data_IF_078117346267
#
_entry.id   IF_078117346267
#
_cell.length_a   1.000
_cell.length_b   1.000
_cell.length_c   1.000
_cell.angle_alpha   90.00
_cell.angle_beta   90.00
_cell.angle_gamma   90.00
#
_symmetry.space_group_name_H-M   'P 1'
#
loop_
_entity.id
_entity.type
_entity.pdbx_description
1 polymer ?
#
# COMPACT_ATOMS: atom_id res chain seq x y z
N UNK A 1 34.62 -55.75 17.61
CA UNK A 1 32.96 -54.96 17.12
C UNK A 1 32.73 -54.36 16.67
N UNK A 2 31.88 -53.85 15.40
CA UNK A 2 31.76 -52.64 14.75
C UNK A 2 30.21 -53.01 14.37
N UNK A 3 29.31 -51.84 14.80
CA UNK A 3 28.25 -51.34 14.45
C UNK A 3 28.16 -50.27 15.09
N UNK A 4 28.06 -48.62 14.91
CA UNK A 4 26.43 -48.53 13.47
C UNK A 4 27.04 -46.75 12.85
N UNK A 5 26.69 -46.72 12.11
CA UNK A 5 26.68 -44.92 11.87
C UNK A 5 25.16 -44.78 11.24
N UNK A 6 24.69 -43.48 12.64
CA UNK A 6 23.65 -42.95 12.31
C UNK A 6 24.03 -41.51 12.00
N UNK A 7 23.62 -41.48 10.63
CA UNK A 7 23.36 -39.93 10.02
C UNK A 7 22.02 -39.38 10.05
N UNK A 8 21.72 -38.20 10.85
CA UNK A 8 20.76 -37.61 11.04
C UNK A 8 20.27 -36.31 10.37
N UNK A 9 20.21 -36.84 9.16
CA UNK A 9 19.04 -36.29 8.83
C UNK A 9 18.97 -34.08 8.49
N UNK A 10 19.21 -33.97 7.24
CA UNK A 10 18.81 -32.74 6.88
C UNK A 10 17.76 -32.28 7.11
N UNK A 11 17.81 -30.89 7.83
CA UNK A 11 16.48 -29.98 7.72
C UNK A 11 16.37 -29.77 6.48
N UNK A 12 15.56 -29.88 5.47
CA UNK A 12 15.34 -29.12 4.04
C UNK A 12 14.75 -28.28 4.57
N UNK A 13 15.43 -27.13 3.76
CA UNK A 13 14.45 -25.70 3.71
C UNK A 13 13.63 -25.53 2.71
N UNK A 14 12.36 -25.31 2.79
CA UNK A 14 11.06 -25.19 1.72
C UNK A 14 12.23 -24.71 0.37
N UNK A 15 11.88 -25.31 -0.84
CA UNK A 15 12.26 -24.88 -2.02
C UNK A 15 12.14 -24.06 -2.39
N UNK A 16 12.35 -23.07 -2.90
CA UNK A 16 12.51 -21.52 -2.81
C UNK A 16 12.00 -21.00 -3.74
N UNK A 17 10.92 -20.75 -3.74
CA UNK A 17 9.84 -19.60 -4.87
C UNK A 17 10.71 -18.97 -5.75
N UNK A 18 10.32 -18.75 -7.25
CA UNK A 18 11.32 -17.95 -7.78
C UNK A 18 11.36 -16.40 -7.21
N UNK A 19 12.67 -15.51 -7.51
CA UNK A 19 12.62 -14.29 -6.82
C UNK A 19 11.17 -13.54 -7.40
N UNK A 20 11.63 -13.67 -9.16
CA UNK A 20 10.32 -13.03 -9.79
C UNK A 20 8.60 -13.31 -9.63
N UNK A 21 8.84 -14.51 -9.23
CA UNK A 21 7.32 -15.10 -9.07
C UNK A 21 6.61 -14.26 -7.36
N UNK A 22 7.52 -14.34 -6.86
CA UNK A 22 7.34 -13.40 -5.61
C UNK A 22 6.98 -11.71 -5.70
N UNK A 23 8.11 -11.45 -6.76
CA UNK A 23 8.04 -10.18 -6.79
C UNK A 23 6.40 -10.07 -7.73
N UNK A 24 6.18 -10.44 -8.55
CA UNK A 24 4.93 -10.65 -9.28
C UNK A 24 3.34 -10.66 -8.32
N UNK A 25 3.59 -11.60 -7.43
CA UNK A 25 2.34 -11.69 -6.28
C UNK A 25 2.38 -10.47 -5.33
N UNK A 26 3.42 -9.80 -5.03
CA UNK A 26 3.46 -8.93 -4.15
C UNK A 26 3.33 -7.45 -5.18
N UNK A 27 3.37 -7.40 -5.95
CA UNK A 27 3.17 -6.16 -6.96
C UNK A 27 1.75 -5.98 -6.90
N UNK A 28 0.95 -7.37 -7.64
CA UNK A 28 -0.97 -7.44 -7.78
C UNK A 28 -1.48 -7.17 -6.18
N UNK A 29 -0.29 -7.69 -5.13
CA UNK A 29 -0.76 -7.41 -3.91
C UNK A 29 -1.22 -5.81 -3.08
N UNK A 30 0.17 -4.85 -4.30
CA UNK A 30 0.04 -3.27 -3.75
C UNK A 30 -0.76 -2.55 -4.21
N UNK A 31 -1.68 -3.11 -5.70
CA UNK A 31 -2.49 -2.78 -6.39
C UNK A 31 -3.73 -2.96 -5.52
N UNK A 32 -4.05 -3.47 -4.66
CA UNK A 32 -5.35 -4.02 -3.98
C UNK A 32 -5.48 -3.15 -2.84
N UNK A 33 -4.08 -2.57 -1.97
CA UNK A 33 -4.17 -2.30 -0.99
C UNK A 33 -4.78 -0.52 -1.49
N UNK A 34 -3.78 -0.24 -2.71
CA UNK A 34 -4.11 1.27 -3.12
C UNK A 34 -5.60 1.71 -3.27
N UNK A 35 -6.54 0.93 -3.64
CA UNK A 35 -7.83 1.31 -4.20
C UNK A 35 -8.71 1.93 -3.08
N UNK A 36 -7.62 2.31 -1.67
CA UNK A 36 -8.73 2.78 -0.53
C UNK A 36 -8.50 4.23 -0.32
N UNK A 37 -7.55 4.77 -1.23
CA UNK A 37 -7.18 6.47 -0.64
C UNK A 37 -8.82 7.39 -1.69
N UNK A 38 -9.86 6.89 -1.77
CA UNK A 38 -10.96 7.78 -2.51
C UNK A 38 -11.32 8.85 -1.89
N UNK A 39 -11.45 10.43 -1.69
CA UNK A 39 -12.02 11.14 -1.48
C UNK A 39 -12.43 11.97 -2.54
N UNK A 40 -14.23 11.71 -2.47
CA UNK A 40 -14.47 12.14 -3.87
C UNK A 40 -14.79 13.73 -3.79
N UNK A 41 -14.25 14.30 -4.71
CA UNK A 41 -15.06 16.36 -4.22
C UNK A 41 -16.69 15.70 -4.98
N UNK A 42 -16.96 17.39 -4.43
CA UNK A 42 -18.72 17.04 -5.02
C UNK A 42 -18.54 17.59 -6.56
N UNK A 43 -19.67 17.56 -7.17
CA UNK A 43 -19.83 17.35 -8.46
C UNK A 43 -19.46 19.12 -9.28
N UNK A 44 -18.96 19.62 -9.54
CA UNK A 44 -18.66 20.71 -10.48
C UNK A 44 -17.07 21.57 -9.91
N UNK A 45 -16.67 20.69 -8.47
CA UNK A 45 -15.32 20.99 -8.04
C UNK A 45 -14.26 20.18 -8.45
N UNK A 46 -13.19 20.49 -8.84
CA UNK A 46 -11.61 20.01 -9.36
C UNK A 46 -11.25 19.00 -8.09
N UNK A 47 -10.95 18.10 -8.23
CA UNK A 47 -10.02 17.08 -7.04
C UNK A 47 -9.24 16.57 -7.52
N UNK A 48 -8.26 15.61 -6.90
CA UNK A 48 -7.41 14.79 -7.49
C UNK A 48 -7.38 12.96 -6.52
N UNK A 49 -6.87 12.18 -7.12
CA UNK A 49 -6.22 11.00 -6.52
C UNK A 49 -4.64 11.11 -6.88
N UNK A 50 -4.16 11.06 -6.15
CA UNK A 50 -2.47 10.84 -6.38
C UNK A 50 -1.84 9.81 -5.55
N UNK A 51 -1.10 9.03 -6.21
CA UNK A 51 -0.74 7.58 -5.95
C UNK A 51 0.58 7.96 -6.13
N UNK A 52 2.14 7.92 -5.03
CA UNK A 52 3.09 7.88 -5.38
C UNK A 52 3.69 6.59 -5.10
N UNK A 53 4.52 5.94 -6.57
CA UNK A 53 5.55 4.83 -5.46
C UNK A 53 7.14 5.19 -5.91
N UNK A 54 7.83 4.33 -5.01
CA UNK A 54 9.30 4.47 -5.31
C UNK A 54 9.62 3.24 -5.81
N UNK A 55 10.23 3.43 -6.90
CA UNK A 55 10.80 2.35 -7.93
C UNK A 55 12.43 2.07 -7.67
N UNK A 56 12.53 0.96 -7.62
CA UNK A 56 13.95 0.91 -8.19
C UNK A 56 14.27 0.01 -9.74
N UNK A 57 14.22 0.63 -10.94
CA UNK A 57 14.36 0.46 -12.00
C UNK A 57 12.41 0.31 -12.30
N UNK A 58 12.13 -0.84 -12.73
CA UNK A 58 10.87 -1.25 -13.13
C UNK A 58 10.21 -1.95 -11.51
N UNK A 59 10.68 -2.00 -10.95
CA UNK A 59 10.48 -2.81 -9.67
C UNK A 59 9.96 -1.81 -8.28
N UNK A 60 8.59 -1.89 -8.07
CA UNK A 60 7.96 -0.55 -6.84
C UNK A 60 8.69 -1.35 -5.83
N UNK A 61 9.29 -0.72 -5.38
CA UNK A 61 9.85 -1.01 -3.67
C UNK A 61 9.64 -0.48 -2.69
N UNK A 62 8.77 0.97 -2.50
CA UNK A 62 8.25 1.49 -1.56
C UNK A 62 6.31 2.39 -2.31
N UNK A 63 6.16 2.90 -1.28
CA UNK A 63 4.49 3.03 -1.79
C UNK A 63 3.46 2.57 -0.61
N UNK A 64 2.03 3.48 -0.46
CA UNK A 64 0.94 3.74 -0.04
C UNK A 64 0.50 2.25 0.72
N UNK A 65 0.69 1.19 0.13
CA UNK A 65 0.08 -0.07 0.91
C UNK A 65 1.16 -0.70 1.60
N UNK A 66 2.23 -0.80 0.99
CA UNK A 66 3.75 -0.65 2.13
C UNK A 66 4.13 0.00 3.38
N UNK A 67 3.70 1.49 3.50
CA UNK A 67 3.48 2.35 4.35
C UNK A 67 2.38 1.64 5.37
N UNK A 68 1.00 1.73 5.20
CA UNK A 68 0.31 1.33 5.61
C UNK A 68 0.66 -0.13 6.27
N UNK A 69 0.78 -1.02 5.55
CA UNK A 69 1.69 -2.11 6.20
C UNK A 69 2.31 -2.00 7.49
N UNK A 70 3.59 -1.00 7.55
CA UNK A 70 4.25 -0.78 8.54
C UNK A 70 3.65 0.03 9.34
N UNK A 71 2.98 0.83 9.43
CA UNK A 71 2.12 1.46 10.37
C UNK A 71 0.76 0.86 11.31
N UNK A 72 0.81 -0.25 10.78
CA UNK A 72 -0.34 -1.36 11.03
C UNK A 72 0.66 -2.06 11.85
N UNK A 73 1.64 -2.30 11.48
CA UNK A 73 2.83 -3.31 12.33
C UNK A 73 3.12 -2.53 13.25
N UNK A 74 3.51 -1.18 13.49
CA UNK A 74 3.70 -0.26 14.27
C UNK A 74 2.60 -0.54 15.46
N UNK A 75 1.39 0.69 15.14
CA UNK A 75 0.68 0.31 15.86
C UNK A 75 0.21 -1.16 16.76
N UNK A 76 0.77 -2.37 16.13
CA UNK A 76 -0.09 -3.56 17.22
C UNK A 76 0.89 -4.45 17.60
N UNK A 77 1.60 -3.86 17.36
CA UNK A 77 3.40 -4.77 17.64
C UNK A 77 3.42 -6.09 17.23
N UNK A 78 2.52 -6.71 16.00
CA UNK A 78 2.89 -8.09 15.05
C UNK A 78 2.11 -8.05 14.00
N UNK A 79 2.77 -8.65 13.27
CA UNK A 79 2.26 -8.85 11.45
C UNK A 79 1.03 -9.16 11.74
N UNK A 80 0.53 -10.41 12.30
CA UNK A 80 -0.41 -11.13 12.07
C UNK A 80 -1.87 -10.16 12.25
N UNK A 81 -1.51 -9.22 13.50
CA UNK A 81 -2.49 -8.08 14.04
C UNK A 81 -2.14 -7.03 12.60
N UNK A 82 -1.79 -6.44 12.26
CA UNK A 82 -1.79 -5.60 11.04
C UNK A 82 -2.44 -6.35 9.95
N UNK A 83 -2.04 -8.16 9.43
CA UNK A 83 -2.89 -8.34 8.30
C UNK A 83 -4.39 -8.26 8.71
N UNK A 84 -5.02 -8.99 9.57
CA UNK A 84 -6.31 -8.56 10.01
C UNK A 84 -6.90 -7.45 9.85
N UNK A 85 -5.98 -6.30 10.62
CA UNK A 85 -6.51 -5.00 10.26
C UNK A 85 -6.56 -4.40 9.10
N UNK A 86 -5.98 -4.86 7.97
CA UNK A 86 -5.60 -4.72 6.46
C UNK A 86 -6.69 -5.53 5.82
N UNK A 87 -7.55 -6.62 6.34
CA UNK A 87 -8.33 -7.59 5.42
C UNK A 87 -7.32 -8.64 5.01
N UNK A 88 -6.15 -8.43 5.23
CA UNK A 88 -5.26 -9.59 4.09
C UNK A 88 -4.71 -10.89 5.21
N UNK A 89 -4.39 -11.94 4.29
CA UNK A 89 -3.92 -13.15 5.40
C UNK A 89 -2.59 -12.96 5.92
N UNK A 90 -2.19 -13.59 6.66
CA UNK A 90 -0.81 -13.52 7.63
C UNK A 90 0.01 -13.73 6.78
N UNK A 91 0.14 -15.39 6.16
CA UNK A 91 1.35 -15.53 4.70
C UNK A 91 1.47 -14.10 4.31
N UNK A 92 0.45 -13.60 3.37
CA UNK A 92 0.75 -12.20 2.68
C UNK A 92 1.66 -11.12 3.54
N UNK A 93 0.95 -10.74 4.57
CA UNK A 93 2.01 -9.68 5.13
C UNK A 93 3.18 -10.17 5.41
N UNK A 94 3.31 -11.57 6.08
CA UNK A 94 4.64 -11.93 6.33
C UNK A 94 5.63 -12.02 5.28
N UNK A 95 5.19 -12.12 3.76
CA UNK A 95 5.63 -12.03 2.38
C UNK A 95 6.40 -10.49 2.26
N UNK A 96 5.42 -9.97 2.13
CA UNK A 96 5.46 -8.32 2.46
C UNK A 96 6.60 -7.81 3.07
N UNK A 97 6.47 -8.35 4.42
CA UNK A 97 7.72 -7.70 5.63
C UNK A 97 8.65 -8.18 4.91
N UNK A 98 9.28 -9.60 4.20
CA UNK A 98 10.15 -10.17 4.20
C UNK A 98 10.77 -9.47 3.00
N UNK A 99 10.27 -9.45 1.71
CA UNK A 99 10.64 -8.93 0.53
C UNK A 99 11.23 -7.17 1.21
N UNK A 100 10.34 -6.28 2.01
CA UNK A 100 10.62 -5.20 2.19
C UNK A 100 12.58 -5.61 2.96
N UNK A 101 12.23 -6.15 3.67
CA UNK A 101 13.57 -6.61 4.59
C UNK A 101 14.75 -6.55 3.88
N UNK A 102 14.32 -7.55 2.55
CA UNK A 102 15.77 -7.51 1.77
C UNK A 102 15.86 -6.68 0.64
N UNK A 103 14.88 -5.91 0.33
CA UNK A 103 14.63 -4.52 -1.04
C UNK A 103 15.06 -3.36 -0.50
N UNK A 104 15.72 -3.38 1.14
CA UNK A 104 16.41 -1.61 1.47
C UNK A 104 17.49 -2.77 1.94
N UNK A 105 18.85 -1.95 2.19
CA UNK A 105 19.92 -1.35 2.68
C UNK A 105 20.01 -2.22 4.29
N UNK A 106 18.70 -2.10 5.14
CA UNK A 106 18.87 -2.23 6.36
C UNK A 106 16.96 -3.13 6.53
N UNK A 107 17.19 -4.08 7.48
CA UNK A 107 15.46 -4.72 7.40
C UNK A 107 14.86 -3.30 8.29
N UNK A 108 13.43 -3.27 7.86
CA UNK A 108 12.48 -2.75 8.10
C UNK A 108 11.71 -2.57 9.60
N UNK A 109 11.48 -4.21 9.31
CA UNK A 109 10.84 -4.29 10.22
C UNK A 109 11.91 -5.84 11.55
N UNK A 110 12.20 -5.14 12.61
CA UNK A 110 12.53 -6.42 13.23
C UNK A 110 11.23 -7.65 14.10
N UNK A 111 11.58 -8.83 14.22
CA UNK A 111 11.00 -9.71 14.72
C UNK A 111 11.95 -9.90 16.02
N UNK A 112 11.07 -10.41 17.45
CA UNK A 112 11.72 -10.71 18.07
C UNK A 112 10.76 -12.35 18.76
N UNK A 113 11.63 -13.36 18.51
CA UNK A 113 11.57 -14.52 18.95
C UNK A 113 10.57 -14.57 20.62
N UNK A 114 9.66 -14.78 20.57
CA UNK A 114 9.14 -14.78 22.18
C UNK A 114 8.66 -16.00 22.49
N UNK A 115 9.24 -16.40 23.75
CA UNK A 115 8.47 -17.63 24.36
C UNK A 115 7.05 -17.20 24.95
N UNK A 116 6.54 -17.88 26.09
CA UNK A 116 5.43 -17.18 27.04
C UNK A 116 4.82 -16.25 26.62
N UNK A 117 5.08 -15.19 26.26
CA UNK A 117 4.20 -13.88 25.65
C UNK A 117 4.00 -13.85 24.03
N UNK A 118 4.35 -14.97 23.40
CA UNK A 118 4.43 -14.65 22.10
C UNK A 118 5.24 -13.86 21.11
N UNK A 119 5.63 -14.04 19.87
CA UNK A 119 6.38 -13.18 19.29
C UNK A 119 6.10 -12.24 18.63
N UNK A 120 6.62 -11.16 18.75
CA UNK A 120 6.66 -9.66 18.08
C UNK A 120 7.28 -9.15 17.23
N UNK A 121 6.80 -7.69 16.14
CA UNK A 121 7.19 -7.37 15.60
C UNK A 121 6.98 -5.84 14.94
N UNK A 122 8.02 -5.21 14.98
CA UNK A 122 8.24 -3.63 15.55
C UNK A 122 9.52 -2.96 14.35
N UNK A 123 9.12 -1.70 14.10
CA UNK A 123 9.81 -0.73 13.02
C UNK A 123 11.04 -0.88 13.62
N UNK A 124 12.38 -1.13 12.40
CA UNK A 124 13.62 -0.27 13.06
C UNK A 124 13.66 1.01 12.56
N UNK A 125 14.58 1.57 13.51
CA UNK A 125 14.78 2.98 13.17
C UNK A 125 15.01 3.32 12.01
N UNK A 126 15.24 2.83 11.02
CA UNK A 126 15.69 3.38 9.22
C UNK A 126 14.16 2.82 9.53
N UNK A 127 13.40 1.93 9.24
CA UNK A 127 11.57 2.49 8.70
C UNK A 127 11.46 2.90 8.80
N UNK A 128 11.10 3.88 10.09
CA UNK A 128 10.34 4.82 11.09
C UNK A 128 11.03 6.48 10.00
N UNK A 129 12.19 6.23 9.73
CA UNK A 129 12.73 7.49 8.77
C UNK A 129 12.28 7.35 7.73
N UNK A 130 12.51 6.16 6.59
CA UNK A 130 11.82 6.04 5.94
C UNK A 130 10.00 6.24 5.59
N UNK A 131 10.25 5.60 6.32
CA UNK A 131 8.31 6.64 6.65
C UNK A 131 7.97 7.66 6.67
N UNK A 132 8.95 8.21 7.65
CA UNK A 132 8.84 9.90 7.67
C UNK A 132 8.50 10.33 6.47
N UNK A 133 9.80 10.28 5.69
CA UNK A 133 10.53 10.79 4.25
C UNK A 133 9.04 10.93 3.30
N UNK A 134 8.68 8.98 3.47
CA UNK A 134 7.47 9.36 2.29
C UNK A 134 6.51 10.20 2.78
N UNK A 135 6.24 10.38 4.06
CA UNK A 135 5.16 11.22 4.49
C UNK A 135 5.16 12.33 4.25
N UNK A 136 6.27 13.33 4.16
CA UNK A 136 7.22 14.59 4.22
C UNK A 136 6.41 14.23 2.34
N UNK A 137 7.24 13.84 1.75
CA UNK A 137 7.12 13.98 0.26
C UNK A 137 5.37 13.88 -0.38
N UNK A 138 4.63 12.92 0.09
CA UNK A 138 3.26 13.17 -0.08
C UNK A 138 3.12 14.60 0.47
N UNK A 139 2.93 14.89 1.55
CA UNK A 139 2.37 16.22 2.03
C UNK A 139 2.66 17.28 1.20
N UNK A 140 3.95 17.40 1.08
CA UNK A 140 4.42 18.32 -0.13
C UNK A 140 4.04 18.44 -1.64
N UNK A 141 3.48 16.95 -2.27
CA UNK A 141 2.92 17.07 -3.07
C UNK A 141 1.62 17.40 -3.60
N UNK A 142 0.98 16.85 -1.95
CA UNK A 142 -0.46 17.24 -1.40
C UNK A 142 -0.65 18.76 -1.66
N UNK A 143 0.04 19.57 -1.04
CA UNK A 143 0.00 21.14 -1.04
C UNK A 143 0.20 21.63 -2.06
N UNK A 144 1.32 21.07 -3.48
CA UNK A 144 1.64 22.11 -4.93
C UNK A 144 -0.34 21.11 -5.78
N UNK A 145 -0.42 20.31 -5.44
CA UNK A 145 -1.89 19.74 -5.75
C UNK A 145 -2.99 21.18 -5.49
N UNK A 146 -2.96 20.91 -3.93
CA UNK A 146 -3.96 22.02 -3.17
C UNK A 146 -4.05 23.44 -4.03
N UNK A 147 -2.86 23.62 -4.30
CA UNK A 147 -2.82 24.72 -5.07
C UNK A 147 -3.06 25.27 -6.66
N UNK A 148 -3.02 24.43 -7.24
CA UNK A 148 -3.12 24.53 -8.68
C UNK A 148 -4.45 23.48 -8.94
N UNK A 149 -5.51 22.35 -8.56
CA UNK A 149 -5.89 21.68 -9.03
C UNK A 149 -7.46 22.63 -9.10
N UNK A 150 -7.47 23.79 -7.85
CA UNK A 150 -8.50 24.39 -7.84
C UNK A 150 -9.10 25.47 -9.51
N UNK A 151 -7.36 25.51 -10.06
CA UNK A 151 -7.80 26.42 -11.43
C UNK A 151 -8.16 25.28 -12.68
N UNK A 152 -8.45 23.92 -12.06
CA UNK A 152 -9.53 23.17 -13.02
C UNK A 152 -11.10 23.79 -12.92
N UNK A 153 -11.75 23.95 -12.16
CA UNK A 153 -12.89 24.29 -11.76
C UNK A 153 -12.98 25.76 -12.74
N UNK A 154 -12.33 26.72 -13.45
CA UNK A 154 -12.76 27.31 -14.69
C UNK A 154 -13.28 26.52 -15.86
N UNK A 155 -12.61 25.62 -16.04
CA UNK A 155 -12.23 24.12 -17.06
C UNK A 155 -13.72 23.04 -17.16
N UNK A 156 -14.21 23.18 -15.80
CA UNK A 156 -15.30 21.64 -15.61
C UNK A 156 -16.74 22.49 -15.85
N UNK A 157 -17.62 22.09 -16.30
CA UNK A 157 -18.66 22.71 -16.39
C UNK A 157 -19.55 22.72 -15.89
N UNK A 158 -19.77 23.96 -15.15
CA UNK A 158 -20.40 24.25 -13.69
C UNK A 158 -21.36 23.47 -13.94
N UNK A 159 -21.65 22.65 -12.68
CA UNK A 159 -23.47 21.83 -12.66
C UNK A 159 -23.99 22.89 -12.15
N UNK A 160 -24.54 23.57 -13.36
CA UNK A 160 -26.13 24.26 -13.22
C UNK A 160 -26.47 23.32 -14.14
N UNK A 161 -27.47 23.10 -14.07
CA UNK A 161 -28.73 22.48 -14.81
C UNK A 161 -29.35 23.57 -15.76
N UNK A 162 -28.71 24.09 -16.75
CA UNK A 162 -29.44 24.70 -17.29
C UNK A 162 -29.64 23.86 -18.46
N UNK A 163 -30.97 23.39 -18.17
CA UNK A 163 -32.00 22.73 -19.47
C UNK A 163 -32.20 24.27 -20.01
N UNK A 164 -31.80 24.19 -21.35
CA UNK A 164 -32.46 25.28 -21.83
C UNK A 164 -33.77 24.64 -22.52
N UNK A 165 -35.02 25.67 -21.49
CA UNK A 165 -36.35 25.82 -22.20
C UNK A 165 -36.57 24.87 -23.40
N UNK A 166 -37.86 23.57 -23.30
CA UNK A 166 -38.14 22.88 -24.36
C UNK A 166 -39.34 23.78 -24.10
N UNK A 167 -39.26 24.50 -25.66
CA UNK A 167 -40.01 25.35 -25.82
C UNK A 167 -41.42 25.19 -26.27
N UNK A 168 -42.23 25.56 -25.73
CA UNK A 168 -43.65 25.22 -25.36
C UNK A 168 -44.15 25.84 -27.04
N UNK A 169 -44.09 24.93 -27.99
CA UNK A 169 -45.15 24.68 -29.49
C UNK A 169 -46.66 25.19 -28.60
N UNK A 170 -47.67 25.92 -28.71
CA UNK A 170 -48.58 26.05 -29.18
C UNK A 170 -49.14 25.31 -30.24
N UNK A 171 -49.59 24.05 -30.29
CA UNK A 171 -50.33 23.41 -31.66
C UNK A 171 -52.15 23.39 -30.72
N UNK A 172 -52.69 24.63 -31.02
CA UNK A 172 -53.70 25.20 -31.32
C UNK A 172 -54.38 24.60 -33.00
N UNK A 173 -55.73 23.35 -32.72
CA UNK A 173 -56.86 22.76 -32.49
C UNK A 173 -56.62 23.11 -34.81
N UNK A 174 -57.62 22.53 -35.15
CA UNK A 174 -58.98 22.28 -34.70
C UNK A 174 -59.72 20.91 -34.23
#
# INVERSE_FOLDING_TARGET
>A
MPVERRRGKGEVAPAGDSPARRRRATVAALEALEAVGKVPAPAGEAGYDVRVRVRDGDTPVFGPGRLALLRAIEATGSISAAARRMGMSYRRAWLLVEAMNHEFREPLVARHIGGVAGGGAQLTPFAQNLAAHYDTLINEIRLLLDAHVPTFDAYLRSGTADDPETESVPSHRP
#
